data_IF_272389069844
#
_entry.id   IF_272389069844
#
_cell.length_a   1.000
_cell.length_b   1.000
_cell.length_c   1.000
_cell.angle_alpha   90.00
_cell.angle_beta   90.00
_cell.angle_gamma   90.00
#
_symmetry.space_group_name_H-M   'P 1'
#
loop_
_entity.id
_entity.type
_entity.pdbx_description
1 polymer ?
#
# COMPACT_ATOMS: atom_id res chain seq x y z
N UNK A 1 39.78 4.59 5.38
CA UNK A 1 37.96 4.34 5.49
C UNK A 1 37.64 5.45 4.46
N UNK A 2 37.00 4.48 3.55
CA UNK A 2 36.94 5.07 2.39
C UNK A 2 35.54 5.83 1.95
N UNK A 3 35.59 7.37 1.84
CA UNK A 3 34.66 8.29 1.90
C UNK A 3 32.74 7.61 1.02
N UNK A 4 33.84 7.40 0.17
CA UNK A 4 33.02 6.54 -1.11
C UNK A 4 31.88 5.62 -0.81
N UNK A 5 32.66 4.99 0.39
CA UNK A 5 31.49 3.58 1.00
C UNK A 5 30.41 3.87 1.47
N UNK A 6 30.56 5.38 2.07
CA UNK A 6 29.50 5.76 3.27
C UNK A 6 29.05 6.44 2.44
N UNK A 7 28.97 6.90 0.78
CA UNK A 7 27.98 7.81 0.21
C UNK A 7 27.36 6.67 -0.37
N UNK A 8 27.85 5.74 -1.02
CA UNK A 8 27.26 4.56 -1.74
C UNK A 8 26.10 3.95 -0.56
N UNK A 9 26.36 3.29 0.57
CA UNK A 9 25.94 3.05 1.93
C UNK A 9 24.49 3.89 2.19
N UNK A 10 24.33 5.43 2.29
CA UNK A 10 23.68 6.21 2.11
C UNK A 10 22.32 6.38 1.48
N UNK A 11 22.73 6.12 -0.10
CA UNK A 11 21.81 5.95 -1.20
C UNK A 11 21.28 4.93 -1.35
N UNK A 12 21.76 3.55 -1.00
CA UNK A 12 20.58 2.44 -0.58
C UNK A 12 19.89 2.43 0.46
N UNK A 13 20.10 3.09 1.43
CA UNK A 13 19.27 3.24 3.14
C UNK A 13 18.11 3.69 2.12
N UNK A 14 18.02 4.60 1.49
CA UNK A 14 16.68 5.50 0.92
C UNK A 14 16.22 5.10 0.30
N UNK A 15 16.54 4.32 -0.60
CA UNK A 15 15.41 3.13 -1.68
C UNK A 15 15.21 1.90 -0.56
N UNK A 16 15.29 1.32 0.38
CA UNK A 16 14.39 0.82 1.45
C UNK A 16 13.07 0.96 1.89
N UNK A 17 13.58 2.41 2.27
CA UNK A 17 12.19 3.16 2.85
C UNK A 17 10.94 2.98 1.58
N UNK A 18 11.09 2.97 0.48
CA UNK A 18 9.96 2.82 -0.70
C UNK A 18 9.30 1.66 -0.52
N UNK A 19 9.14 0.95 0.25
CA UNK A 19 8.44 -0.62 0.68
C UNK A 19 6.70 0.23 0.89
N UNK A 20 5.88 -0.27 -0.26
CA UNK A 20 4.46 0.03 -0.23
C UNK A 20 3.89 -0.49 1.41
N UNK A 21 3.55 0.33 2.34
CA UNK A 21 2.71 -0.08 3.35
C UNK A 21 1.21 -0.30 3.02
N UNK A 22 0.34 -0.96 3.29
CA UNK A 22 -1.01 -0.88 3.24
C UNK A 22 -1.54 -1.08 4.59
N UNK A 23 -2.30 -0.30 5.05
CA UNK A 23 -3.04 -0.54 6.55
C UNK A 23 -4.24 -0.57 5.98
N UNK A 24 -4.13 -2.50 6.26
CA UNK A 24 -5.61 -2.88 5.92
C UNK A 24 -6.04 -3.23 7.17
N UNK A 25 -7.64 -2.60 7.60
CA UNK A 25 -8.36 -2.88 8.82
C UNK A 25 -8.56 -3.88 9.45
N UNK A 26 -8.92 -4.41 10.49
CA UNK A 26 -8.80 -6.39 10.40
C UNK A 26 -10.33 -6.66 10.77
N UNK A 27 -11.34 -5.66 10.34
CA UNK A 27 -12.86 -5.71 9.63
C UNK A 27 -13.17 -4.79 8.88
N UNK A 28 -14.05 -4.88 7.80
CA UNK A 28 -14.68 -4.42 7.12
C UNK A 28 -16.13 -4.68 7.26
N UNK A 29 -16.85 -4.19 8.15
CA UNK A 29 -18.31 -4.09 7.99
C UNK A 29 -18.97 -3.80 7.21
N UNK A 30 -20.54 -4.58 7.05
CA UNK A 30 -21.06 -4.16 5.73
C UNK A 30 -21.63 -2.74 5.81
N UNK A 31 -22.23 -1.66 5.14
CA UNK A 31 -22.79 -1.11 4.98
C UNK A 31 -22.40 0.24 5.96
N UNK A 32 -20.86 0.29 6.43
CA UNK A 32 -20.06 1.22 6.84
C UNK A 32 -18.88 2.14 5.89
N UNK A 33 -18.48 2.95 6.36
CA UNK A 33 -17.41 3.63 5.06
C UNK A 33 -16.24 3.34 5.93
N UNK A 34 -15.21 2.30 4.68
CA UNK A 34 -14.32 2.74 5.26
C UNK A 34 -13.07 2.87 4.81
N UNK A 35 -11.98 3.63 5.29
CA UNK A 35 -10.75 4.47 4.49
C UNK A 35 -9.84 3.73 4.62
N UNK A 36 -9.25 2.73 3.18
CA UNK A 36 -7.82 2.17 3.23
C UNK A 36 -6.57 3.25 3.21
N UNK A 37 -5.86 3.18 3.77
CA UNK A 37 -4.83 4.42 3.25
C UNK A 37 -3.51 3.44 3.56
N UNK A 38 -2.35 3.84 2.40
CA UNK A 38 -0.73 3.63 2.16
C UNK A 38 0.10 4.19 2.31
N UNK A 39 1.36 3.81 2.62
CA UNK A 39 2.36 4.80 2.76
C UNK A 39 3.65 4.01 1.58
N UNK A 40 4.20 5.11 1.48
CA UNK A 40 5.33 4.65 0.78
C UNK A 40 4.94 4.47 -1.02
N UNK A 41 5.76 3.70 -1.46
CA UNK A 41 5.46 3.75 -3.26
C UNK A 41 5.55 5.10 -4.14
N UNK A 42 5.15 4.80 -5.17
CA UNK A 42 4.94 6.01 -6.25
C UNK A 42 3.84 6.31 -6.72
N UNK A 43 2.44 7.00 -6.87
CA UNK A 43 1.43 6.86 -8.21
C UNK A 43 2.29 6.63 -9.33
N UNK A 44 1.36 5.73 -10.27
CA UNK A 44 -0.18 5.51 -9.89
C UNK A 44 -0.30 4.44 -8.72
N UNK A 45 -1.11 4.37 -8.05
CA UNK A 45 -1.46 2.91 -7.09
C UNK A 45 -2.96 2.59 -7.67
N UNK A 46 -2.62 1.08 -7.86
CA UNK A 46 -3.64 0.28 -8.02
C UNK A 46 -4.50 -0.48 -6.89
N UNK A 47 -5.91 -0.29 -6.95
CA UNK A 47 -6.35 -1.07 -5.55
C UNK A 47 -6.95 -2.52 -5.85
N UNK A 48 -6.87 -3.42 -5.74
CA UNK A 48 -7.83 -4.92 -5.38
C UNK A 48 -7.66 -5.46 -4.18
N UNK A 49 -9.31 -6.10 -3.63
CA UNK A 49 -9.76 -6.21 -2.34
C UNK A 49 -9.49 -8.15 -3.31
N UNK A 50 -8.92 -8.59 -2.28
CA UNK A 50 -8.91 -10.25 -1.89
C UNK A 50 -9.55 -10.45 -0.69
N UNK A 51 -9.49 -11.88 -0.70
CA UNK A 51 -9.89 -12.61 0.26
C UNK A 51 -9.06 -12.64 1.59
N UNK A 52 -9.52 -12.33 2.76
CA UNK A 52 -9.03 -11.97 3.79
C UNK A 52 -7.75 -13.65 4.67
N UNK A 53 -6.98 -13.92 4.72
CA UNK A 53 -6.17 -14.47 4.95
C UNK A 53 -5.48 -15.39 4.22
N UNK A 54 -5.54 -14.93 2.71
CA UNK A 54 -5.53 -15.47 1.67
C UNK A 54 -4.78 -14.51 0.50
N UNK A 55 -3.40 -14.38 0.86
CA UNK A 55 -2.89 -13.57 -0.31
C UNK A 55 -2.57 -13.88 -1.71
N UNK A 56 -2.72 -14.56 -1.96
CA UNK A 56 -2.95 -15.20 -3.48
C UNK A 56 -4.25 -15.83 -4.00
N UNK A 57 -5.21 -15.34 -3.25
CA UNK A 57 -6.57 -15.12 -3.55
C UNK A 57 -6.94 -14.23 -4.75
N UNK A 58 -7.71 -14.71 -6.23
CA UNK A 58 -8.34 -13.73 -6.74
C UNK A 58 -9.13 -12.04 -6.29
N UNK A 59 -8.65 -11.36 -7.14
CA UNK A 59 -9.08 -10.24 -6.60
C UNK A 59 -11.02 -10.59 -6.70
N UNK A 60 -11.83 -9.90 -5.32
CA UNK A 60 -12.62 -9.71 -5.83
C UNK A 60 -13.21 -8.45 -5.98
N UNK A 61 -12.76 -7.38 -5.85
CA UNK A 61 -13.01 -5.90 -6.18
C UNK A 61 -11.89 -5.40 -6.76
N UNK A 62 -11.68 -4.96 -8.07
CA UNK A 62 -11.02 -3.41 -8.61
C UNK A 62 -11.70 -2.28 -8.24
N UNK A 63 -10.72 -1.41 -7.58
CA UNK A 63 -11.22 -0.05 -7.43
C UNK A 63 -10.06 0.74 -8.21
N UNK A 64 -9.98 0.46 -9.00
CA UNK A 64 -9.01 1.12 -10.22
C UNK A 64 -7.66 1.90 -9.70
N UNK A 65 -7.29 3.11 -10.38
CA UNK A 65 -5.96 3.96 -10.15
C UNK A 65 -6.04 4.43 -9.34
N UNK A 66 -5.24 4.98 -8.37
CA UNK A 66 -5.45 5.99 -7.59
C UNK A 66 -4.10 6.93 -7.54
N UNK A 67 -4.34 8.13 -6.97
CA UNK A 67 -3.38 9.01 -7.42
C UNK A 67 -2.76 9.15 -5.98
N UNK A 68 -3.85 9.67 -4.93
CA UNK A 68 -3.68 9.98 -3.66
C UNK A 68 -3.20 8.20 -2.50
N UNK A 69 -2.97 8.75 -1.11
CA UNK A 69 -2.52 8.08 -0.65
C UNK A 69 -4.11 7.01 0.49
N UNK A 70 -4.93 7.68 -0.06
CA UNK A 70 -6.22 7.18 0.88
C UNK A 70 -7.25 6.97 -0.05
N UNK A 71 -8.36 5.93 0.29
CA UNK A 71 -9.26 5.85 -0.67
C UNK A 71 -10.46 5.55 0.47
N UNK A 72 -11.57 5.95 0.37
CA UNK A 72 -12.98 5.83 0.84
C UNK A 72 -13.76 5.21 0.35
N UNK A 73 -14.51 4.15 0.86
CA UNK A 73 -15.30 3.29 0.33
C UNK A 73 -16.67 2.78 0.99
N UNK A 74 -18.06 2.75 0.76
CA UNK A 74 -18.65 2.51 1.46
C UNK A 74 -19.27 0.95 1.02
N UNK A 75 -18.84 0.32 1.85
CA UNK A 75 -19.10 -1.31 1.69
C UNK A 75 -20.67 -1.79 1.48
N UNK A 76 -21.23 -1.07 1.13
CA UNK A 76 -23.15 -1.98 1.20
C UNK A 76 -23.03 -2.73 0.19
#
# INVERSE_FOLDING_TARGET
MNRQLLVILAAFVSASLAQVQVNTPSSVQSCLPVQLTWNGGKAPYFLGLIAGGQPSSPILKDFGQQTGNSYLHWWC
#
